data_IF_137650087734
#
_entry.id   IF_137650087734
#
_cell.length_a   1.000
_cell.length_b   1.000
_cell.length_c   1.000
_cell.angle_alpha   90.00
_cell.angle_beta   90.00
_cell.angle_gamma   90.00
#
_symmetry.space_group_name_H-M   'P 1'
#
loop_
_entity.id
_entity.type
_entity.pdbx_description
1 polymer ?
#
# COMPACT_ATOMS: atom_id res chain seq x y z
N UNK A 1 -17.17 -0.62 0.82
CA UNK A 1 -15.80 -0.75 0.77
C UNK A 1 -15.27 0.29 0.43
N UNK A 2 -14.05 1.51 0.50
CA UNK A 2 -13.72 2.18 -0.52
C UNK A 2 -12.25 2.08 -0.55
N UNK A 3 -11.68 1.93 -1.55
CA UNK A 3 -10.47 1.38 -2.51
C UNK A 3 -10.09 2.24 -2.91
N UNK A 4 -8.28 2.70 -3.19
CA UNK A 4 -7.87 3.56 -4.09
C UNK A 4 -8.58 4.04 -5.50
N UNK A 5 -9.01 5.06 -6.00
CA UNK A 5 -8.69 5.84 -6.82
C UNK A 5 -8.01 4.94 -8.25
N UNK A 6 -8.31 4.88 -9.61
CA UNK A 6 -7.70 4.21 -10.19
C UNK A 6 -6.16 5.03 -10.85
N UNK A 7 -6.38 6.13 -10.35
CA UNK A 7 -4.93 6.51 -11.00
C UNK A 7 -3.60 6.49 -9.76
N UNK A 8 -4.63 6.69 -7.94
CA UNK A 8 -3.36 6.16 -6.84
C UNK A 8 -3.14 4.75 -6.96
N UNK A 9 -4.40 3.97 -7.18
CA UNK A 9 -4.22 2.27 -7.87
C UNK A 9 -2.53 2.03 -8.41
N UNK A 10 -2.68 2.76 -10.02
CA UNK A 10 -1.72 2.49 -10.85
C UNK A 10 -0.15 2.67 -10.29
N UNK A 11 -0.61 4.13 -9.48
CA UNK A 11 0.87 4.17 -8.72
C UNK A 11 1.05 3.25 -7.73
N UNK A 12 0.75 2.87 -6.95
CA UNK A 12 0.68 2.23 -5.92
C UNK A 12 1.30 0.40 -6.64
N UNK A 13 0.77 -0.01 -7.85
CA UNK A 13 1.04 -1.38 -8.49
C UNK A 13 2.21 -0.85 -8.90
N UNK A 14 2.65 0.45 -9.73
CA UNK A 14 3.99 0.36 -9.76
C UNK A 14 4.94 0.36 -8.61
N UNK A 15 4.58 1.36 -7.45
CA UNK A 15 5.89 0.99 -6.63
C UNK A 15 6.12 -0.24 -5.76
N UNK A 16 5.06 -0.82 -5.54
CA UNK A 16 5.20 -2.74 -5.58
C UNK A 16 5.79 -3.84 -6.65
N UNK A 17 5.99 -2.95 -7.41
CA UNK A 17 6.23 -4.24 -8.37
C UNK A 17 7.72 -4.73 -8.23
N UNK A 18 8.65 -3.83 -8.10
CA UNK A 18 9.56 -4.61 -7.23
C UNK A 18 9.78 -5.51 -6.00
N UNK A 19 9.23 -4.78 -4.79
CA UNK A 19 9.12 -5.56 -3.50
C UNK A 19 7.71 -6.99 -3.95
N UNK A 20 7.49 -7.28 -4.85
CA UNK A 20 6.46 -8.17 -5.13
C UNK A 20 7.73 -9.78 -5.21
N UNK A 21 8.91 -8.89 -6.11
CA UNK A 21 9.59 -10.24 -6.57
C UNK A 21 10.56 -10.27 -5.39
N UNK A 22 11.12 -9.28 -4.28
CA UNK A 22 12.24 -9.34 -3.50
C UNK A 22 11.88 -9.02 -1.72
N UNK A 23 10.77 -9.34 -1.81
CA UNK A 23 9.79 -9.16 -0.65
C UNK A 23 9.78 -7.77 0.17
N UNK A 24 11.29 -6.91 -0.03
CA UNK A 24 11.46 -5.21 -0.15
C UNK A 24 12.17 -4.47 -1.20
N UNK A 25 11.78 -3.59 -1.11
CA UNK A 25 12.40 -2.77 -2.27
C UNK A 25 12.72 -0.90 -1.91
N UNK A 26 13.71 -0.83 -2.19
CA UNK A 26 13.70 0.58 -1.62
C UNK A 26 14.42 1.49 -2.90
N UNK A 27 13.20 2.35 -2.92
CA UNK A 27 13.15 3.70 -4.02
C UNK A 27 13.75 4.57 -3.31
N UNK A 28 15.00 5.66 -4.28
CA UNK A 28 15.63 6.64 -3.82
C UNK A 28 15.16 7.35 -5.00
N UNK A 29 14.72 8.56 -4.72
CA UNK A 29 15.29 9.85 -5.60
C UNK A 29 16.08 11.09 -5.05
N UNK A 30 16.60 11.60 -5.69
CA UNK A 30 17.89 12.41 -5.74
C UNK A 30 17.40 13.84 -4.59
N UNK A 31 17.65 13.80 -3.36
CA UNK A 31 17.35 14.92 -2.93
C UNK A 31 16.07 15.10 -1.81
N UNK A 32 15.67 13.49 -2.21
CA UNK A 32 14.06 12.90 -1.20
C UNK A 32 14.57 12.15 -0.70
N UNK A 33 13.50 11.19 0.36
CA UNK A 33 13.46 10.64 1.38
C UNK A 33 13.34 9.19 0.91
N UNK A 34 14.40 8.33 1.05
CA UNK A 34 13.54 6.66 -0.15
C UNK A 34 12.39 6.54 0.67
N UNK A 35 11.36 6.25 -0.27
CA UNK A 35 10.62 5.06 -0.13
C UNK A 35 10.95 3.50 0.18
N UNK A 36 10.63 3.09 1.17
CA UNK A 36 10.85 1.66 1.33
C UNK A 36 9.61 1.31 1.06
N UNK A 37 9.43 -0.21 0.37
CA UNK A 37 7.98 -0.87 0.13
C UNK A 37 8.14 -2.61 0.61
N UNK A 38 7.52 -2.57 1.58
CA UNK A 38 7.96 -4.37 2.21
C UNK A 38 6.28 -5.05 1.72
N UNK A 39 6.55 -6.59 1.31
CA UNK A 39 5.77 -7.21 1.12
C UNK A 39 5.77 -7.99 2.68
N UNK A 40 4.78 -7.82 3.40
CA UNK A 40 4.80 -8.19 4.73
C UNK A 40 3.66 -9.46 4.69
N UNK A 41 3.05 -9.56 3.95
CA UNK A 41 2.09 -10.83 3.70
C UNK A 41 1.60 -11.27 2.26
N UNK A 42 1.96 -12.80 1.92
CA UNK A 42 1.26 -13.03 0.86
C UNK A 42 0.66 -14.39 1.10
N UNK A 43 -1.09 -14.42 0.23
CA UNK A 43 -1.70 -15.86 0.62
C UNK A 43 -2.28 -15.80 -0.49
N UNK A 44 -1.81 -17.15 -1.64
CA UNK A 44 -2.86 -17.40 -2.71
C UNK A 44 -3.67 -17.93 -2.68
N UNK A 45 -4.45 -17.98 -1.74
CA UNK A 45 -6.16 -18.97 -1.56
C UNK A 45 -6.59 -18.56 -0.77
N UNK A 46 -7.47 -17.34 -0.81
CA UNK A 46 -8.21 -16.77 -0.13
C UNK A 46 -9.64 -17.14 -0.96
N UNK A 47 -11.05 -16.59 -0.22
CA UNK A 47 -12.25 -16.86 -0.58
C UNK A 47 -12.17 -15.62 -1.72
N UNK A 48 -11.22 -14.40 -0.95
CA UNK A 48 -11.50 -13.07 -2.01
C UNK A 48 -10.08 -13.00 -3.40
N UNK A 49 -9.72 -14.45 -3.16
CA UNK A 49 -8.52 -13.94 -4.63
C UNK A 49 -6.92 -14.79 -3.81
N UNK A 50 -6.33 -14.17 -4.40
CA UNK A 50 -4.90 -13.97 -3.74
C UNK A 50 -4.50 -12.76 -2.57
N UNK A 51 -4.14 -12.45 -1.48
CA UNK A 51 -4.61 -11.29 -0.77
C UNK A 51 -2.87 -11.16 -0.51
N UNK A 52 -2.19 -9.92 -0.53
CA UNK A 52 -1.01 -9.18 -0.28
C UNK A 52 -0.93 -8.28 0.86
N UNK A 53 -0.20 -8.19 1.49
CA UNK A 53 -0.17 -7.06 2.35
C UNK A 53 1.36 -6.71 1.78
N UNK A 54 1.05 -4.55 1.51
CA UNK A 54 2.33 -4.48 1.52
C UNK A 54 2.54 -3.37 2.57
N UNK A 55 3.40 -2.57 3.19
CA UNK A 55 3.81 -1.64 3.84
C UNK A 55 5.02 -0.45 2.98
N UNK A 56 4.43 0.66 3.31
CA UNK A 56 4.92 1.74 2.32
C UNK A 56 5.49 2.64 3.43
N UNK A 57 6.42 3.22 3.50
CA UNK A 57 7.32 3.80 5.04
C UNK A 57 8.65 4.62 3.97
N UNK A 58 8.55 6.01 4.55
CA UNK A 58 9.45 6.58 4.09
C UNK A 58 10.90 6.34 5.47
N UNK A 59 11.96 5.66 5.27
CA UNK A 59 13.17 5.34 6.39
C UNK A 59 13.42 7.12 6.21
N UNK A 60 13.68 7.63 7.70
CA UNK A 60 14.82 8.57 8.19
C UNK A 60 15.22 7.77 9.10
N UNK A 61 16.84 7.46 9.62
CA UNK A 61 17.48 6.78 10.95
C UNK A 61 17.27 8.36 12.00
N UNK A 62 17.59 9.68 11.46
CA UNK A 62 17.63 10.50 12.49
C UNK A 62 16.54 11.43 12.35
N UNK A 63 15.38 11.16 12.28
CA UNK A 63 14.01 12.10 12.26
C UNK A 63 13.13 11.40 12.86
N UNK A 64 11.83 12.74 13.77
CA UNK A 64 10.59 11.74 14.15
C UNK A 64 9.75 11.54 13.07
N UNK A 65 9.55 10.39 12.60
CA UNK A 65 8.78 10.19 12.15
C UNK A 65 8.24 10.15 10.17
N UNK A 66 8.12 9.40 9.74
CA UNK A 66 7.72 9.44 8.44
C UNK A 66 5.93 8.58 8.10
N UNK A 67 5.15 8.87 7.78
CA UNK A 67 3.89 8.01 7.59
C UNK A 67 4.31 6.23 7.38
N UNK A 68 3.99 5.60 7.92
CA UNK A 68 3.98 4.02 7.38
C UNK A 68 2.50 3.67 7.11
N UNK A 69 2.09 3.23 6.13
CA UNK A 69 1.04 2.81 5.63
C UNK A 69 0.55 1.37 5.22
N UNK A 70 0.06 0.76 5.83
CA UNK A 70 -0.60 -0.28 5.45
C UNK A 70 -1.40 -0.50 3.96
N UNK A 71 -0.78 -1.23 3.11
CA UNK A 71 -1.98 -1.38 1.89
C UNK A 71 -2.19 -3.29 1.80
N UNK A 72 -3.95 -3.67 1.95
CA UNK A 72 -4.27 -4.41 1.22
C UNK A 72 -4.36 -4.59 -0.25
N UNK A 73 -3.58 -5.66 -0.58
CA UNK A 73 -3.81 -5.91 -2.23
C UNK A 73 -5.01 -6.91 -2.44
N UNK A 74 -6.09 -7.06 -2.67
CA UNK A 74 -6.55 -8.20 -3.46
C UNK A 74 -6.81 -8.16 -5.07
N UNK A 75 -6.24 -9.42 -5.19
CA UNK A 75 -6.07 -10.07 -7.00
C UNK A 75 -6.88 -10.79 -6.44
N UNK A 76 -8.06 -10.82 -7.62
CA UNK A 76 -9.16 -12.08 -7.81
C UNK A 76 -9.09 -12.51 -9.30
N UNK A 77 -7.28 -11.60 -10.00
CA UNK A 77 -7.14 -12.18 -11.36
C UNK A 77 -6.86 -14.20 -11.38
N UNK A 78 -7.12 -14.47 -12.74
CA UNK A 78 -6.82 -15.52 -12.76
C UNK A 78 -5.34 -15.32 -13.56
N UNK A 79 -4.61 -16.19 -13.00
CA UNK A 79 -2.79 -16.73 -12.93
C UNK A 79 -3.18 -15.89 -14.73
N UNK A 80 -2.16 -15.43 -15.22
CA UNK A 80 -1.89 -14.48 -16.78
C UNK A 80 -2.59 -13.30 -17.02
N UNK A 81 -3.42 -12.94 -16.24
CA UNK A 81 -4.15 -11.78 -16.71
C UNK A 81 -3.88 -10.43 -16.05
N UNK A 82 -4.19 -9.39 -16.84
CA UNK A 82 -4.24 -8.09 -15.87
C UNK A 82 -5.25 -7.19 -16.20
N UNK A 83 -6.00 -7.24 -15.34
CA UNK A 83 -7.16 -6.24 -15.30
C UNK A 83 -7.23 -5.57 -14.20
N UNK A 84 -6.95 -4.38 -13.88
CA UNK A 84 -6.99 -3.27 -13.21
C UNK A 84 -8.45 -3.63 -12.39
N UNK A 85 -9.96 -3.53 -13.09
CA UNK A 85 -10.88 -3.65 -12.33
C UNK A 85 -11.43 -4.87 -11.43
N UNK A 86 -10.37 -6.01 -11.48
CA UNK A 86 -10.35 -6.68 -10.46
C UNK A 86 -9.13 -6.84 -9.20
N UNK A 87 -8.75 -5.94 -9.22
CA UNK A 87 -7.62 -5.75 -8.37
C UNK A 87 -7.93 -4.49 -7.20
N UNK A 88 -8.04 -5.01 -6.21
CA UNK A 88 -8.63 -3.44 -4.90
C UNK A 88 -7.61 -3.36 -3.93
N UNK A 89 -7.29 -2.52 -3.75
CA UNK A 89 -6.24 -1.99 -2.93
C UNK A 89 -7.36 -1.52 -1.86
N UNK A 90 -6.80 -1.99 -0.22
CA UNK A 90 -7.58 -1.15 0.85
C UNK A 90 -6.26 -0.71 1.62
N UNK A 91 -6.45 0.87 1.65
CA UNK A 91 -5.58 1.05 3.04
C UNK A 91 -6.35 0.46 3.95
N UNK A 92 -4.71 -0.34 5.08
CA UNK A 92 -5.12 -1.11 6.39
C UNK A 92 -5.12 -0.80 7.50
N UNK A 93 -4.04 0.16 7.67
CA UNK A 93 -3.71 1.22 8.37
C UNK A 93 -2.98 2.21 8.42
N UNK A 94 -3.28 3.03 8.82
CA UNK A 94 -2.00 4.48 9.46
C UNK A 94 -1.42 5.10 10.50
N UNK A 95 -0.15 4.86 10.57
CA UNK A 95 0.94 5.06 11.55
C UNK A 95 0.30 6.59 12.10
N UNK A 96 -0.54 6.48 13.27
CA UNK A 96 -0.68 7.82 13.50
C UNK A 96 0.07 8.74 14.93
N UNK A 97 1.11 9.59 15.21
CA UNK A 97 2.00 9.83 16.35
C UNK A 97 0.62 10.18 17.77
N UNK A 98 -0.90 10.94 17.22
CA UNK A 98 -1.31 11.37 18.33
C UNK A 98 -1.97 10.31 18.79
N UNK A 99 -2.55 9.14 18.36
CA UNK A 99 -2.47 7.45 19.10
C UNK A 99 -1.90 6.83 19.20
N UNK A 100 -0.64 6.81 18.81
CA UNK A 100 0.85 6.24 19.68
C UNK A 100 0.39 4.68 19.36
N UNK A 101 0.04 5.05 17.97
CA UNK A 101 0.23 3.04 17.52
C UNK A 101 -0.77 3.06 15.98
N UNK A 102 -1.10 2.00 15.65
CA UNK A 102 -1.31 1.77 13.97
C UNK A 102 -3.32 1.60 14.85
N UNK A 103 -4.25 2.13 13.54
CA UNK A 103 -5.70 2.18 13.70
C UNK A 103 -5.82 1.57 12.72
N UNK A 104 -6.32 0.13 12.53
CA UNK A 104 -6.98 -0.99 11.47
C UNK A 104 -7.93 -0.30 10.99
N UNK A 105 -8.35 -0.26 9.49
CA UNK A 105 -9.34 0.01 9.00
C UNK A 105 -9.83 -1.29 8.24
N UNK A 106 -9.14 -1.84 8.12
CA UNK A 106 -9.01 -4.07 7.61
C UNK A 106 -8.43 -4.63 8.50
N UNK A 107 -8.73 -5.82 8.58
CA UNK A 107 -8.28 -6.91 8.96
C UNK A 107 -8.60 -8.07 8.28
N UNK A 108 -7.73 -9.51 8.28
CA UNK A 108 -8.01 -10.49 8.49
C UNK A 108 -8.54 -11.19 9.65
N UNK A 109 -9.51 -11.97 9.31
CA UNK A 109 -10.28 -12.76 10.74
C UNK A 109 -9.48 -14.00 10.49
N UNK A 110 -9.32 -15.39 11.28
CA UNK A 110 -8.78 -16.13 11.52
C UNK A 110 -8.92 -17.02 10.36
N UNK A 111 -10.19 -16.68 9.65
CA UNK A 111 -11.10 -17.71 8.51
C UNK A 111 -11.23 -17.21 7.26
N UNK A 112 -9.66 -16.07 6.99
CA UNK A 112 -9.34 -15.22 6.06
C UNK A 112 -10.05 -15.03 5.03
N UNK A 113 -10.95 -13.95 6.26
CA UNK A 113 -12.07 -13.43 5.65
C UNK A 113 -11.69 -11.78 5.82
N UNK A 114 -12.28 -10.51 4.69
CA UNK A 114 -11.70 -9.23 5.20
C UNK A 114 -13.01 -8.63 6.08
N UNK A 115 -12.36 -8.25 7.28
CA UNK A 115 -12.95 -7.64 8.37
C UNK A 115 -13.23 -6.47 7.95
N UNK A 116 -13.59 -5.06 7.75
CA UNK A 116 -14.00 -3.53 7.30
C UNK A 116 -14.27 -2.70 8.66
N UNK A 117 -13.41 -1.94 8.51
CA UNK A 117 -14.46 -0.63 9.76
C UNK A 117 -14.47 0.26 8.88
N UNK A 118 -16.00 0.30 8.12
CA UNK A 118 -16.53 1.57 7.29
C UNK A 118 -15.94 3.22 7.33
N UNK A 119 -16.13 3.55 9.11
CA UNK A 119 -15.68 4.73 8.95
C UNK A 119 -14.16 5.27 8.97
N UNK A 120 -13.03 3.93 9.32
CA UNK A 120 -11.92 4.48 9.28
C UNK A 120 -11.41 3.78 8.08
N UNK A 121 -12.45 2.75 7.28
CA UNK A 121 -11.37 2.60 5.88
C UNK A 121 -11.98 3.89 5.19
N UNK A 122 -12.71 4.39 5.32
CA UNK A 122 -12.84 6.16 4.25
C UNK A 122 -11.82 7.12 4.60
N UNK A 123 -11.68 6.65 6.23
CA UNK A 123 -10.53 7.81 6.57
C UNK A 123 -8.77 7.44 6.03
N UNK A 124 -8.74 6.67 6.35
CA UNK A 124 -7.40 5.91 5.89
C UNK A 124 -7.24 5.85 4.03
N UNK A 125 -8.48 5.54 3.22
CA UNK A 125 -8.81 5.80 2.21
C UNK A 125 -8.24 7.14 1.67
N UNK A 126 -8.85 8.26 2.29
CA UNK A 126 -8.30 9.52 1.95
C UNK A 126 -7.34 10.16 2.39
N UNK A 127 -6.91 9.16 3.37
CA UNK A 127 -5.21 9.78 3.92
C UNK A 127 -4.50 9.12 2.70
N UNK A 128 -4.47 7.94 2.34
CA UNK A 128 -3.63 7.02 1.57
C UNK A 128 -3.64 7.69 -0.19
N UNK A 129 -4.68 8.62 -0.74
CA UNK A 129 -4.80 9.35 -1.40
C UNK A 129 -3.99 10.53 -1.28
N UNK A 130 -3.66 11.32 0.02
CA UNK A 130 -3.37 12.86 -0.21
C UNK A 130 -1.72 12.36 -0.62
N UNK A 131 -1.42 10.96 0.50
CA UNK A 131 -0.21 10.80 0.82
C UNK A 131 0.37 10.18 -0.67
N UNK A 132 -0.27 9.20 -1.24
CA UNK A 132 0.05 8.24 -2.72
C UNK A 132 0.51 9.83 -4.05
N UNK A 133 -0.80 10.76 -3.60
CA UNK A 133 -0.27 12.10 -4.38
C UNK A 133 0.62 12.70 -4.04
N UNK A 134 1.22 13.02 -2.71
CA UNK A 134 2.49 13.78 -1.98
C UNK A 134 3.90 12.17 -2.99
N UNK A 135 3.77 11.79 -2.82
CA UNK A 135 4.64 11.18 -3.30
C UNK A 135 4.82 10.95 -4.88
N UNK A 136 3.71 10.98 -5.61
CA UNK A 136 4.08 11.03 -7.40
C UNK A 136 4.38 12.27 -7.44
N UNK A 137 3.98 13.95 -6.74
CA UNK A 137 4.63 14.75 -7.14
C UNK A 137 6.08 15.05 -6.70
N UNK A 138 6.57 13.65 -5.40
CA UNK A 138 7.65 14.36 -5.18
C UNK A 138 9.16 13.32 -6.30
N UNK A 139 8.31 12.51 -7.01
CA UNK A 139 8.70 12.50 -8.31
C UNK A 139 8.47 10.50 -7.97
N UNK A 140 7.73 9.88 -7.20
CA UNK A 140 7.48 8.70 -7.03
C UNK A 140 6.63 7.83 -8.06
N UNK A 141 6.99 6.69 -8.93
CA UNK A 141 6.38 6.40 -10.16
C UNK A 141 6.51 6.99 -11.33
N UNK A 142 7.98 7.48 -11.44
CA UNK A 142 8.27 8.07 -13.29
C UNK A 142 9.28 7.38 -13.57
N UNK A 143 9.39 7.26 -15.00
CA UNK A 143 9.82 6.37 -15.53
C UNK A 143 11.72 6.38 -15.40
N UNK A 144 11.86 7.53 -15.09
CA UNK A 144 13.34 8.29 -14.20
C UNK A 144 13.95 8.11 -13.15
N UNK A 145 13.05 6.72 -12.21
CA UNK A 145 14.02 6.83 -10.85
C UNK A 145 14.83 5.30 -11.03
N UNK A 146 14.83 4.70 -12.12
CA UNK A 146 15.59 3.39 -12.50
C UNK A 146 17.23 3.72 -13.27
N UNK A 147 17.46 5.10 -13.04
CA UNK A 147 18.96 5.27 -13.86
C UNK A 147 20.03 5.56 -13.14
#
# INVERSE_FOLDING_TARGET
MQTLSEKNLSLFLKLISNATLTETAEIQIRGKISLVVELVVDIPNTPNGRLKKYTLSNYQTDSPFIPEIGFLLLDNQASGTTDHQNIQVLPEWVWDENTAGKEFSASLTADRNISINPELNRTHCSMAEVWLAALERDGFGQPEEFK
#
